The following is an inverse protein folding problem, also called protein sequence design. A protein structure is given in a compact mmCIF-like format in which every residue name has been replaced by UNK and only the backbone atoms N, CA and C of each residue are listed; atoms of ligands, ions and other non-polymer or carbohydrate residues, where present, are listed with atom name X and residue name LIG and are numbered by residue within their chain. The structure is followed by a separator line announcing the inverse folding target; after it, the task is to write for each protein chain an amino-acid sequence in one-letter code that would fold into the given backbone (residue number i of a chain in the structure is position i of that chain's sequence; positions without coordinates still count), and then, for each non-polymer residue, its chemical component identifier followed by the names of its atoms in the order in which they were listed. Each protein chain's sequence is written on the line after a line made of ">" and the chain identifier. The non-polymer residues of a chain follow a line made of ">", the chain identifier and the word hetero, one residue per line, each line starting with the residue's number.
data_IF_760280282137
#
_entry.id   IF_760280282137
#
_cell.length_a   1.000
_cell.length_b   1.000
_cell.length_c   1.000
_cell.angle_alpha   90.00
_cell.angle_beta   90.00
_cell.angle_gamma   90.00
#
_symmetry.space_group_name_H-M   'P 1'
#
loop_
_entity.id
_entity.type
_entity.pdbx_description
1 polymer ?
#
# COMPACT_ATOMS: atom_id res chain seq x y z
N UNK A 1 -21.58 -15.12 -19.42
CA UNK A 1 -21.68 -16.07 -18.30
C UNK A 1 -20.77 -15.11 -16.82
N UNK A 2 -20.82 -14.64 -15.69
CA UNK A 2 -20.11 -14.47 -14.80
C UNK A 2 -19.54 -15.41 -14.54
N UNK A 3 -18.36 -15.91 -14.02
CA UNK A 3 -17.73 -17.31 -13.00
C UNK A 3 -18.19 -17.08 -12.67
N UNK A 4 -19.04 -18.29 -11.88
CA UNK A 4 -19.31 -18.16 -10.47
C UNK A 4 -18.02 -18.26 -9.74
N UNK A 5 -18.38 -17.52 -8.34
CA UNK A 5 -17.45 -17.72 -7.54
C UNK A 5 -16.77 -19.03 -7.21
N UNK A 6 -15.52 -19.52 -7.78
CA UNK A 6 -15.09 -20.73 -7.08
C UNK A 6 -13.90 -20.89 -5.80
N UNK A 7 -14.51 -21.29 -5.14
CA UNK A 7 -14.15 -21.09 -3.54
C UNK A 7 -12.40 -21.79 -3.44
N UNK A 8 -12.55 -22.78 -4.49
CA UNK A 8 -10.90 -23.94 -4.26
C UNK A 8 -10.17 -23.24 -5.34
N UNK A 9 -10.14 -21.89 -6.12
CA UNK A 9 -9.46 -21.35 -7.14
C UNK A 9 -9.14 -19.93 -6.75
N UNK A 10 -7.70 -19.92 -6.10
CA UNK A 10 -6.77 -18.38 -5.77
C UNK A 10 -7.00 -17.42 -6.64
N UNK A 11 -7.26 -17.73 -7.88
CA UNK A 11 -7.62 -16.54 -8.65
C UNK A 11 -8.86 -16.07 -8.61
N UNK A 12 -10.11 -16.84 -8.35
CA UNK A 12 -10.98 -16.22 -7.88
C UNK A 12 -11.46 -14.68 -6.92
N UNK A 13 -10.62 -15.10 -6.08
CA UNK A 13 -10.12 -14.34 -4.99
C UNK A 13 -9.20 -12.85 -5.36
N UNK A 14 -8.80 -13.05 -6.60
CA UNK A 14 -7.86 -11.57 -7.36
C UNK A 14 -9.06 -10.62 -7.77
N UNK A 15 -10.59 -10.98 -8.17
CA UNK A 15 -11.66 -10.32 -8.44
C UNK A 15 -11.68 -9.92 -7.09
N UNK A 16 -12.67 -8.53 -7.47
CA UNK A 16 -13.60 -7.86 -6.46
C UNK A 16 -14.59 -8.77 -6.17
N UNK A 17 -14.55 -8.85 -4.33
CA UNK A 17 -16.15 -9.17 -4.03
C UNK A 17 -16.53 -8.58 -3.17
N UNK A 18 -17.58 -8.37 -2.75
CA UNK A 18 -18.05 -7.20 -1.57
C UNK A 18 -17.97 -8.33 -0.32
N UNK A 19 -18.59 -7.06 0.48
CA UNK A 19 -18.24 -7.99 2.15
C UNK A 19 -19.19 -8.16 2.29
N UNK A 20 -20.76 -7.85 2.23
CA UNK A 20 -21.54 -9.00 2.47
C UNK A 20 -22.20 -10.45 1.83
N UNK A 21 -20.83 -10.31 0.55
CA UNK A 21 -20.81 -11.51 -0.02
C UNK A 21 -19.82 -12.85 0.66
N UNK A 22 -18.94 -11.82 1.40
CA UNK A 22 -17.70 -12.68 2.36
C UNK A 22 -18.87 -13.08 3.84
N UNK A 23 -19.17 -12.24 4.48
CA UNK A 23 -19.93 -12.24 5.44
C UNK A 23 -21.40 -13.61 5.47
N UNK A 24 -21.77 -13.48 3.76
CA UNK A 24 -23.02 -14.86 3.49
C UNK A 24 -21.81 -15.61 3.83
N UNK A 25 -20.65 -16.39 3.06
CA UNK A 25 -19.87 -16.98 2.62
C UNK A 25 -18.56 -17.38 3.89
N UNK A 26 -18.73 -16.81 5.32
CA UNK A 26 -17.76 -16.54 6.10
C UNK A 26 -16.63 -18.10 6.50
N UNK A 27 -17.91 -19.26 6.11
CA UNK A 27 -17.08 -20.52 6.76
C UNK A 27 -16.36 -21.27 5.66
N UNK A 28 -16.57 -20.52 4.45
CA UNK A 28 -15.98 -20.57 2.84
C UNK A 28 -14.99 -20.65 2.71
N UNK A 29 -15.29 -19.17 2.69
CA UNK A 29 -14.28 -18.17 2.11
C UNK A 29 -12.41 -18.42 2.45
N UNK A 30 -11.45 -18.66 1.68
CA UNK A 30 -10.11 -18.52 2.55
C UNK A 30 -9.89 -17.12 2.80
N UNK A 31 -9.40 -16.78 4.56
CA UNK A 31 -9.53 -15.86 5.00
C UNK A 31 -8.24 -15.14 4.35
N UNK A 32 -7.08 -15.75 4.69
CA UNK A 32 -5.68 -15.10 3.61
C UNK A 32 -6.02 -14.85 2.24
N UNK A 33 -6.65 -15.07 1.72
CA UNK A 33 -6.78 -14.57 0.33
C UNK A 33 -7.63 -13.58 0.14
N UNK A 34 -8.83 -13.16 0.91
CA UNK A 34 -9.16 -12.18 1.56
C UNK A 34 -8.55 -11.03 2.11
N UNK A 35 -7.78 -11.39 3.06
CA UNK A 35 -7.11 -10.19 4.30
C UNK A 35 -6.26 -9.53 3.12
N UNK A 36 -5.55 -10.12 1.67
CA UNK A 36 -4.52 -10.20 0.90
C UNK A 36 -4.81 -9.33 -0.27
N UNK A 37 -6.19 -10.03 -0.90
CA UNK A 37 -6.39 -9.36 -2.39
C UNK A 37 -7.55 -8.16 -2.33
N UNK A 38 -8.86 -8.25 -1.55
CA UNK A 38 -9.94 -7.68 -1.19
C UNK A 38 -9.37 -6.26 -0.86
N UNK A 39 -10.16 -5.11 -1.00
CA UNK A 39 -10.02 -4.00 -0.33
C UNK A 39 -11.27 -4.06 0.80
N UNK A 40 -10.74 -4.36 2.00
CA UNK A 40 -11.73 -4.35 3.30
C UNK A 40 -11.69 -2.78 3.72
N UNK A 41 -12.95 -2.64 4.61
CA UNK A 41 -13.29 -1.79 5.03
C UNK A 41 -12.94 -1.98 6.49
N UNK A 42 -12.57 -1.02 7.71
CA UNK A 42 -12.18 -1.07 8.70
C UNK A 42 -12.39 -1.15 9.92
N UNK A 43 -14.60 -1.16 9.65
CA UNK A 43 -15.57 -1.93 10.61
C UNK A 43 -15.19 -3.18 9.95
N UNK A 44 -15.24 -3.84 8.95
CA UNK A 44 -15.33 -5.23 8.41
C UNK A 44 -14.33 -5.86 9.10
N UNK A 45 -13.22 -5.41 9.03
CA UNK A 45 -11.96 -5.77 10.08
C UNK A 45 -12.55 -6.26 10.98
N UNK A 46 -12.75 -4.92 11.72
CA UNK A 46 -13.08 -5.05 13.50
C UNK A 46 -14.19 -6.37 13.46
N UNK A 47 -14.75 -6.36 12.87
CA UNK A 47 -16.08 -7.34 13.11
C UNK A 47 -15.76 -9.19 13.13
N UNK A 48 -14.54 -9.06 12.11
CA UNK A 48 -14.10 -10.24 11.44
C UNK A 48 -12.60 -10.66 12.11
N UNK A 49 -11.92 -9.39 13.15
CA UNK A 49 -11.23 -9.79 14.16
C UNK A 49 -9.93 -10.96 14.01
N UNK A 50 -10.92 -12.00 14.52
CA UNK A 50 -10.61 -13.01 14.74
C UNK A 50 -10.54 -14.21 13.44
N UNK A 51 -10.77 -13.60 12.46
CA UNK A 51 -10.54 -14.49 11.11
C UNK A 51 -9.65 -14.12 10.30
N UNK A 52 -9.77 -12.83 10.35
CA UNK A 52 -8.65 -12.19 8.98
C UNK A 52 -7.38 -12.15 9.40
N UNK A 53 -6.67 -12.55 8.42
CA UNK A 53 -4.87 -12.59 8.57
C UNK A 53 -4.28 -11.15 8.78
N UNK A 54 -4.15 -10.86 9.96
CA UNK A 54 -3.62 -9.60 10.16
C UNK A 54 -2.00 -9.19 9.57
N UNK A 55 -1.03 -9.86 9.54
CA UNK A 55 -0.08 -9.96 8.01
C UNK A 55 -0.75 -9.37 7.01
N UNK A 56 -1.48 -9.72 6.55
CA UNK A 56 -1.91 -8.71 5.36
C UNK A 56 -2.51 -8.05 5.45
N UNK A 57 -3.19 -7.79 6.42
CA UNK A 57 -4.41 -6.00 6.74
C UNK A 57 -2.97 -5.48 7.16
N UNK A 58 -2.63 -5.50 7.58
CA UNK A 58 -1.28 -4.31 8.30
C UNK A 58 -0.25 -4.12 7.00
N UNK A 59 -0.23 -5.00 5.96
CA UNK A 59 0.31 -4.96 4.54
C UNK A 59 -0.12 -4.06 3.42
N UNK A 60 -1.32 -4.86 2.90
CA UNK A 60 -2.20 -4.80 1.85
C UNK A 60 -3.25 -3.65 2.29
N UNK A 61 -4.15 -3.51 3.19
CA UNK A 61 -5.24 -2.38 3.71
C UNK A 61 -4.57 -0.98 3.81
N UNK A 62 -5.24 -0.16 3.62
CA UNK A 62 -5.12 1.17 3.90
C UNK A 62 -5.45 1.27 5.58
N UNK A 63 -4.95 1.77 6.15
CA UNK A 63 -5.53 2.00 7.53
C UNK A 63 -5.08 3.15 8.20
N UNK A 64 -6.14 3.79 8.94
CA UNK A 64 -6.15 4.83 9.60
C UNK A 64 -4.98 4.44 10.63
N UNK A 65 -4.25 5.58 11.32
CA UNK A 65 -3.89 5.64 13.11
C UNK A 65 -4.23 5.44 13.86
N UNK A 66 -5.87 5.70 14.20
CA UNK A 66 -6.90 5.34 14.91
C UNK A 66 -6.92 3.87 14.96
N UNK A 67 -7.30 3.21 13.97
CA UNK A 67 -7.37 1.66 13.82
C UNK A 67 -5.81 1.12 14.29
N UNK A 68 -5.14 1.84 14.37
CA UNK A 68 -4.22 0.66 14.10
C UNK A 68 -3.68 0.73 15.66
N UNK A 69 -4.18 2.06 16.15
CA UNK A 69 -3.89 2.17 17.97
C UNK A 69 -4.95 1.73 18.40
N UNK A 70 -5.97 1.43 18.54
CA UNK A 70 -7.07 0.28 18.69
C UNK A 70 -6.44 -1.48 18.87
N UNK A 71 -6.11 -1.22 17.57
CA UNK A 71 -5.47 -2.69 17.42
C UNK A 71 -3.97 -3.35 17.13
N UNK A 72 -3.45 -2.50 18.28
CA UNK A 72 -2.53 -2.20 18.37
C UNK A 72 -1.54 -3.62 18.63
N UNK A 73 -1.92 -4.53 19.04
CA UNK A 73 -1.81 -6.03 20.05
C UNK A 73 -2.28 -6.93 18.77
N UNK A 74 -2.36 -6.42 17.74
CA UNK A 74 -3.11 -7.49 16.48
C UNK A 74 -2.12 -6.95 15.25
N UNK A 75 -1.93 -5.89 14.74
CA UNK A 75 -1.27 -5.26 14.15
C UNK A 75 -0.07 -6.04 13.76
N UNK A 76 0.51 -6.49 12.19
CA UNK A 76 2.01 -6.50 12.68
C UNK A 76 3.16 -5.05 12.20
N UNK A 77 3.30 -4.80 13.54
CA UNK A 77 4.03 -3.16 13.45
C UNK A 77 5.22 -3.25 12.25
N UNK A 78 6.12 -4.18 11.80
CA UNK A 78 7.15 -4.40 10.79
C UNK A 78 5.98 -3.84 9.59
N UNK A 79 5.07 -4.46 9.06
CA UNK A 79 4.24 -4.16 8.25
C UNK A 79 3.78 -2.90 8.28
N UNK A 80 3.49 -1.96 9.25
CA UNK A 80 2.94 -1.06 9.74
C UNK A 80 3.98 0.06 8.98
N UNK A 81 5.10 -0.79 9.74
CA UNK A 81 6.43 0.49 9.34
C UNK A 81 7.04 0.59 8.17
N UNK A 82 6.23 -0.56 7.14
CA UNK A 82 7.12 -0.48 6.08
C UNK A 82 6.07 -0.11 4.59
N UNK A 83 4.63 -0.03 4.73
CA UNK A 83 3.37 -0.07 3.64
C UNK A 83 2.39 0.72 4.54
N UNK A 84 2.40 1.70 5.41
CA UNK A 84 1.20 2.16 6.12
C UNK A 84 2.43 4.18 5.94
N UNK A 85 1.09 4.80 5.75
CA UNK A 85 1.81 6.41 5.82
C UNK A 85 1.66 6.63 6.97
N UNK A 86 2.16 7.12 7.80
CA UNK A 86 2.50 7.51 9.27
C UNK A 86 2.57 9.04 9.54
N UNK A 87 2.26 9.82 10.28
CA UNK A 87 2.50 11.06 10.53
C UNK A 87 3.52 11.04 11.47
N UNK A 88 4.55 11.89 11.56
CA UNK A 88 5.92 11.75 12.17
C UNK A 88 5.55 12.10 13.80
N UNK A 89 4.34 12.48 14.04
CA UNK A 89 3.27 12.17 15.70
C UNK A 89 3.04 10.71 15.76
N UNK A 90 2.54 10.22 14.72
CA UNK A 90 2.14 8.59 15.50
C UNK A 90 3.04 7.84 15.85
N UNK A 91 4.39 8.08 14.76
CA UNK A 91 5.54 7.37 14.81
C UNK A 91 6.54 7.61 16.28
N UNK A 92 6.27 8.96 16.58
CA UNK A 92 6.52 9.30 17.95
C UNK A 92 6.29 8.49 18.98
N UNK A 93 4.93 8.56 19.17
CA UNK A 93 3.99 8.14 20.00
C UNK A 93 4.26 6.23 20.48
N UNK A 94 4.57 6.12 18.86
CA UNK A 94 4.36 4.08 18.85
C UNK A 94 6.22 4.01 18.57
N UNK A 95 7.09 5.16 19.49
CA UNK A 95 8.73 4.79 18.91
C UNK A 95 8.98 3.07 19.29
N UNK A 96 8.50 2.92 20.31
CA UNK A 96 9.04 1.41 20.56
C UNK A 96 8.35 -0.09 20.19
N UNK A 97 7.38 0.17 19.22
CA UNK A 97 7.13 -0.74 18.10
C UNK A 97 7.16 -0.50 16.64
N UNK A 98 7.58 0.98 16.23
CA UNK A 98 7.41 0.69 14.79
C UNK A 98 9.26 0.79 14.52
N UNK A 99 9.78 0.64 13.47
CA UNK A 99 10.86 0.53 12.77
C UNK A 99 11.13 1.76 12.19
N UNK A 100 12.18 2.64 12.73
CA UNK A 100 12.31 3.98 11.81
C UNK A 100 13.37 4.04 10.81
N UNK A 101 13.93 2.73 10.58
CA UNK A 101 15.07 2.95 9.48
C UNK A 101 13.79 1.81 8.32
N UNK A 102 12.92 1.36 8.71
CA UNK A 102 12.17 1.01 7.25
C UNK A 102 11.02 2.15 7.37
N UNK A 103 10.49 3.18 8.14
CA UNK A 103 9.52 4.26 7.83
C UNK A 103 10.78 5.13 6.87
N UNK A 104 11.94 5.43 6.94
CA UNK A 104 12.72 6.39 6.47
C UNK A 104 13.15 5.77 5.43
N UNK A 105 13.22 4.24 4.97
CA UNK A 105 13.20 3.52 3.63
C UNK A 105 11.75 4.18 3.05
N UNK A 106 10.54 3.47 3.39
CA UNK A 106 9.63 3.60 2.80
C UNK A 106 8.78 4.54 2.53
N UNK A 107 9.02 5.95 3.31
CA UNK A 107 8.16 7.52 3.14
C UNK A 107 8.94 8.52 3.52
N UNK A 108 8.43 9.96 3.12
CA UNK A 108 9.36 10.60 3.27
C UNK A 108 8.74 11.58 4.28
N UNK A 109 10.32 11.31 5.39
CA UNK A 109 10.45 12.32 6.76
C UNK A 109 10.53 13.67 6.21
N UNK A 110 10.46 14.47 7.19
CA UNK A 110 10.72 15.70 7.55
C UNK A 110 12.69 15.67 7.57
N UNK A 111 12.93 17.11 7.19
CA UNK A 111 14.39 17.10 7.37
C UNK A 111 14.84 17.07 8.70
N UNK A 112 13.66 18.04 9.79
CA UNK A 112 13.61 18.53 11.11
C UNK A 112 14.05 17.03 11.85
N UNK A 113 12.70 16.14 11.33
CA UNK A 113 12.80 14.55 12.08
C UNK A 113 13.88 13.88 11.22
N UNK A 114 13.99 13.66 10.70
CA UNK A 114 15.59 12.60 10.52
C UNK A 114 16.63 13.53 11.27
N UNK A 115 17.06 14.38 11.29
CA UNK A 115 18.00 15.02 11.78
C UNK A 115 17.85 14.73 13.31
N UNK A 116 16.65 14.97 14.07
CA UNK A 116 16.78 14.83 15.67
C UNK A 116 16.68 13.22 15.80
N UNK A 117 16.26 11.94 14.70
CA UNK A 117 16.26 10.22 15.44
C UNK A 117 17.61 10.29 14.47
N UNK A 118 18.90 11.37 14.01
CA UNK A 118 19.81 10.61 13.55
C UNK A 118 19.83 9.77 12.16
N UNK A 119 18.82 9.80 11.49
CA UNK A 119 18.31 8.87 10.27
C UNK A 119 19.06 9.50 9.26
N UNK A 120 20.21 8.74 8.55
CA UNK A 120 20.48 8.94 7.64
C UNK A 120 19.68 8.57 6.00
N UNK A 121 20.00 9.59 5.28
CA UNK A 121 19.21 8.95 3.78
C UNK A 121 19.57 7.52 3.08
N UNK A 122 18.31 7.20 2.80
CA UNK A 122 18.20 6.08 2.29
C UNK A 122 18.90 5.96 0.95
N UNK A 123 19.81 4.87 0.57
CA UNK A 123 20.98 4.84 -0.95
C UNK A 123 19.53 4.50 -1.87
N UNK A 124 20.14 5.37 -3.15
CA UNK A 124 19.05 5.18 -3.97
C UNK A 124 17.54 5.77 -4.14
N UNK A 125 17.05 6.16 -3.11
CA UNK A 125 15.87 6.61 -2.56
C UNK A 125 15.15 7.90 -3.44
N UNK A 126 14.72 7.85 -4.04
CA UNK A 126 13.65 9.24 -5.20
C UNK A 126 12.75 9.45 -4.18
N UNK A 127 12.45 9.20 -2.81
CA UNK A 127 11.30 10.13 -2.49
C UNK A 127 12.41 11.06 -1.95
N UNK A 128 13.61 11.33 -1.59
CA UNK A 128 14.57 11.85 -0.78
C UNK A 128 14.90 13.37 -2.06
N UNK A 129 15.29 12.48 -3.29
CA UNK A 129 16.16 13.37 -4.73
C UNK A 129 14.83 14.30 -4.61
N UNK A 130 15.64 15.60 -5.11
CA UNK A 130 15.51 16.69 -5.15
C UNK A 130 14.60 16.76 -6.76
N UNK A 131 13.85 17.96 -7.20
CA UNK A 131 13.47 18.01 -8.18
C UNK A 131 13.70 17.99 -9.67
N UNK A 132 14.83 19.02 -9.94
CA UNK A 132 16.51 18.79 -10.54
C UNK A 132 16.79 17.59 -10.66
N UNK A 133 17.16 17.50 -9.85
CA UNK A 133 18.13 15.66 -9.60
C UNK A 133 16.81 14.65 -10.44
N UNK A 134 16.17 14.55 -10.60
CA UNK A 134 14.90 13.75 -10.61
C UNK A 134 14.84 14.02 -12.10
N UNK A 135 14.86 15.34 -13.04
CA UNK A 135 14.58 16.22 -14.57
C UNK A 135 15.71 15.57 -14.80
N UNK A 136 16.96 15.33 -14.41
CA UNK A 136 18.35 15.46 -15.18
C UNK A 136 17.92 13.88 -15.05
N UNK A 137 18.13 12.84 -14.41
CA UNK A 137 17.73 11.83 -14.57
C UNK A 137 16.86 10.94 -15.84
N UNK A 138 15.83 11.82 -15.87
CA UNK A 138 14.69 11.46 -16.90
C UNK A 138 15.11 12.07 -18.32
N UNK A 139 15.95 13.33 -18.62
CA UNK A 139 16.41 13.70 -19.55
C UNK A 139 17.65 13.05 -19.90
N UNK A 140 18.52 12.63 -19.11
CA UNK A 140 19.70 11.38 -19.96
C UNK A 140 19.15 10.04 -19.94
N UNK A 141 18.24 9.69 -19.47
CA UNK A 141 17.53 8.13 -20.01
C UNK A 141 17.10 8.60 -21.50
N UNK A 142 16.91 8.96 -21.84
CA UNK A 142 16.14 9.32 -23.24
C UNK A 142 15.52 8.69 -23.47
N UNK A 143 14.38 7.49 -22.45
CA UNK A 143 13.18 6.92 -22.69
C UNK A 143 11.65 8.10 -22.32
N UNK A 144 11.79 8.78 -22.18
CA UNK A 144 10.69 9.68 -21.74
C UNK A 144 10.60 11.25 -22.54
N UNK A 145 10.19 11.73 -22.74
CA UNK A 145 9.96 13.03 -23.57
C UNK A 145 9.27 14.39 -22.20
N UNK A 146 9.57 15.06 -22.02
CA UNK A 146 9.29 16.22 -21.35
C UNK A 146 8.63 17.13 -21.64
N UNK A 147 7.57 17.74 -21.16
CA UNK A 147 6.94 19.40 -21.37
C UNK A 147 6.64 20.31 -20.31
N UNK A 148 7.72 20.74 -19.64
CA UNK A 148 8.00 21.80 -18.58
C UNK A 148 8.35 20.11 -17.19
N UNK A 149 7.31 20.57 -16.01
CA UNK A 149 7.45 19.34 -15.59
C UNK A 149 6.99 18.50 -15.42
N UNK A 150 6.11 17.89 -16.75
CA UNK A 150 5.18 16.40 -16.94
C UNK A 150 6.25 15.62 -17.71
N UNK A 151 5.82 14.24 -17.15
CA UNK A 151 6.55 13.25 -18.04
C UNK A 151 5.19 12.90 -19.09
N UNK A 152 5.51 13.44 -20.09
CA UNK A 152 4.79 12.57 -21.54
C UNK A 152 4.78 10.68 -21.18
N UNK A 153 3.89 10.50 -21.22
CA UNK A 153 3.42 9.45 -21.38
C UNK A 153 2.72 8.97 -22.90
N UNK A 154 3.17 8.37 -23.13
CA UNK A 154 2.90 7.02 -24.98
C UNK A 154 1.77 6.42 -23.97
N UNK A 155 0.53 6.33 -24.81
CA UNK A 155 -0.16 4.94 -24.45
C UNK A 155 -0.34 4.31 -25.81
N UNK A 156 0.44 3.03 -26.15
CA UNK A 156 0.36 2.27 -27.49
C UNK A 156 -1.44 2.05 -27.39
N UNK A 157 -2.08 3.00 -29.01
CA UNK A 157 -3.62 2.52 -29.72
C UNK A 157 -3.34 1.88 -29.89
N UNK A 158 -4.29 0.86 -30.84
CA UNK A 158 -4.37 0.04 -31.66
C UNK A 158 -4.67 0.46 -32.96
N UNK A 159 -4.20 0.34 -34.43
CA UNK A 159 -4.81 1.08 -35.48
C UNK A 159 -6.06 1.68 -35.44
N UNK A 160 -7.32 1.04 -34.92
CA UNK A 160 -8.12 1.46 -35.07
C UNK A 160 -8.73 3.25 -33.65
N UNK A 161 -7.31 3.16 -33.13
CA UNK A 161 -7.86 4.17 -32.34
C UNK A 161 -7.98 3.45 -30.79
N UNK A 162 -8.21 2.58 -30.66
CA UNK A 162 -9.30 1.59 -29.55
C UNK A 162 -8.08 1.10 -28.41
N UNK A 163 -8.21 1.41 -27.18
CA UNK A 163 -7.75 0.68 -26.33
C UNK A 163 -8.16 -0.78 -26.28
N UNK A 164 -6.84 -1.48 -25.82
CA UNK A 164 -7.39 -3.36 -25.79
C UNK A 164 -8.23 -3.12 -24.55
N UNK A 165 -8.79 -2.29 -23.33
CA UNK A 165 -8.76 -2.32 -22.11
C UNK A 165 -10.06 -0.88 -22.59
N UNK A 166 -11.38 -1.20 -23.23
CA UNK A 166 -12.07 -0.58 -23.85
C UNK A 166 -13.34 -1.86 -24.05
#
# INVERSE_FOLDING_TARGET
>A
MTPEFDFYNYESYKKPISEEFIERHADRVDWEYISQYQKLSEEFIERNADRVAWYYISQYQKLSEAFINRNADRVAWYYISQYQKLSEEFIERNSDRVSLPWINYYQKLSDEFRTKHNLELPENNWLYADKETKRKVIENCNLYKLDGDYVIAFKGIRSDGYSKYN
#
